data_IF_760275859406
#
_entry.id   IF_760275859406
#
_cell.length_a   1.000
_cell.length_b   1.000
_cell.length_c   1.000
_cell.angle_alpha   90.00
_cell.angle_beta   90.00
_cell.angle_gamma   90.00
#
_symmetry.space_group_name_H-M   'P 1'
#
loop_
_entity.id
_entity.type
_entity.pdbx_description
1 polymer ?
#
# COMPACT_ATOMS: atom_id res chain seq x y z
N UNK A 1 29.72 -59.35 13.13
CA UNK A 1 30.34 -58.58 14.34
C UNK A 1 29.96 -57.27 14.19
N UNK A 2 28.57 -57.30 15.39
CA UNK A 2 28.33 -57.72 16.87
C UNK A 2 28.98 -57.22 17.98
N UNK A 3 28.98 -55.79 18.89
CA UNK A 3 29.20 -55.81 19.45
C UNK A 3 28.33 -54.41 20.00
N UNK A 4 27.19 -54.21 21.11
CA UNK A 4 26.95 -55.33 22.38
C UNK A 4 27.87 -54.58 23.28
N UNK A 5 27.09 -53.71 24.20
CA UNK A 5 27.23 -52.84 25.72
C UNK A 5 25.63 -52.49 26.13
N UNK A 6 25.50 -53.51 26.92
CA UNK A 6 24.11 -53.32 27.85
C UNK A 6 25.00 -52.76 29.04
N UNK A 7 24.00 -51.79 29.77
CA UNK A 7 23.81 -52.10 31.11
C UNK A 7 22.13 -50.77 31.66
N UNK A 8 22.09 -52.39 32.33
CA UNK A 8 20.84 -51.68 33.17
C UNK A 8 19.72 -50.89 33.96
N UNK A 9 18.70 -51.19 33.60
CA UNK A 9 17.40 -50.14 33.81
C UNK A 9 17.71 -50.07 35.31
N UNK A 10 17.07 -48.75 35.74
CA UNK A 10 15.62 -48.43 37.36
C UNK A 10 14.97 -48.45 36.75
N UNK A 11 13.62 -48.87 37.16
CA UNK A 11 12.27 -49.04 37.82
C UNK A 11 11.98 -47.88 38.41
N UNK A 12 11.00 -47.21 38.10
CA UNK A 12 10.19 -46.28 38.43
C UNK A 12 8.53 -46.54 37.98
N UNK A 13 7.67 -47.17 38.86
CA UNK A 13 6.55 -47.24 39.27
C UNK A 13 5.45 -46.45 38.36
N UNK A 14 4.56 -46.71 37.69
CA UNK A 14 3.04 -46.40 37.70
C UNK A 14 2.57 -45.03 38.16
N UNK A 15 1.89 -44.79 37.54
CA UNK A 15 0.59 -44.14 37.02
C UNK A 15 0.00 -43.73 35.96
N UNK A 16 -1.06 -44.74 35.14
CA UNK A 16 -1.65 -44.55 34.19
C UNK A 16 -2.52 -43.99 34.13
N UNK A 17 -2.67 -42.18 33.95
CA UNK A 17 -4.04 -41.57 33.75
C UNK A 17 -4.15 -41.43 32.44
N UNK A 18 -5.12 -42.27 31.94
CA UNK A 18 -5.56 -42.41 30.50
C UNK A 18 -6.83 -41.37 31.09
N UNK A 19 -6.26 -40.22 29.94
CA UNK A 19 -7.19 -39.47 29.98
C UNK A 19 -8.95 -39.47 28.69
N UNK A 20 -9.67 -39.83 29.46
CA UNK A 20 -10.91 -40.29 28.47
C UNK A 20 -11.13 -39.26 26.90
N UNK A 21 -11.39 -40.20 25.86
CA UNK A 21 -11.76 -39.12 24.78
C UNK A 21 -12.56 -38.72 24.91
N UNK A 22 -12.40 -36.83 23.63
CA UNK A 22 -13.44 -36.01 24.08
C UNK A 22 -14.84 -36.31 23.66
N UNK A 23 -15.73 -35.71 24.53
CA UNK A 23 -17.22 -35.80 24.11
C UNK A 23 -17.30 -35.39 22.76
N UNK A 24 -18.32 -35.26 22.14
CA UNK A 24 -18.75 -35.37 20.95
C UNK A 24 -19.53 -33.63 21.21
N UNK A 25 -18.66 -32.33 21.12
CA UNK A 25 -19.08 -31.09 21.45
C UNK A 25 -19.93 -30.60 20.57
N UNK A 26 -21.07 -30.18 20.81
CA UNK A 26 -22.38 -29.42 20.69
C UNK A 26 -22.26 -28.78 19.43
N UNK A 27 -23.74 -28.71 18.71
CA UNK A 27 -23.39 -27.79 17.71
C UNK A 27 -22.93 -26.97 17.74
N UNK A 28 -21.72 -26.23 16.64
CA UNK A 28 -21.12 -24.91 17.07
C UNK A 28 -22.14 -23.74 16.97
N UNK A 29 -22.28 -22.97 17.89
CA UNK A 29 -23.22 -21.59 18.09
C UNK A 29 -22.87 -21.04 16.51
N UNK A 30 -24.09 -20.80 15.81
CA UNK A 30 -23.95 -20.43 14.60
C UNK A 30 -23.30 -18.80 14.65
N UNK A 31 -22.27 -18.72 13.29
CA UNK A 31 -21.47 -17.24 13.59
C UNK A 31 -22.29 -16.07 13.85
N UNK A 32 -21.76 -15.45 14.91
CA UNK A 32 -22.76 -14.16 15.49
C UNK A 32 -23.61 -13.56 14.03
N UNK A 33 -24.37 -13.03 13.80
CA UNK A 33 -25.21 -12.52 12.83
C UNK A 33 -24.82 -10.86 13.20
N UNK A 34 -23.91 -10.45 13.66
CA UNK A 34 -23.09 -9.16 14.07
C UNK A 34 -22.14 -9.79 13.16
N UNK A 35 -21.27 -10.46 12.90
CA UNK A 35 -20.41 -10.49 11.45
C UNK A 35 -20.47 -10.56 10.57
N UNK A 36 -21.81 -10.70 10.11
CA UNK A 36 -23.06 -10.82 8.66
C UNK A 36 -23.69 -9.15 8.62
N UNK A 37 -23.61 -8.86 9.27
CA UNK A 37 -24.61 -7.41 9.78
C UNK A 37 -24.21 -6.12 8.72
N UNK A 38 -23.28 -6.04 7.70
CA UNK A 38 -23.34 -4.65 7.31
C UNK A 38 -24.11 -4.66 5.90
N UNK A 39 -24.83 -5.39 6.11
CA UNK A 39 -25.98 -5.33 4.80
C UNK A 39 -27.35 -4.88 4.81
N UNK A 40 -27.91 -4.84 5.72
CA UNK A 40 -29.81 -4.73 6.23
C UNK A 40 -29.54 -3.15 6.43
N UNK A 41 -30.46 -2.57 5.33
CA UNK A 41 -30.89 -1.34 4.94
C UNK A 41 -31.09 -0.30 6.54
N UNK A 42 -31.03 0.03 7.51
CA UNK A 42 -31.81 0.80 8.35
C UNK A 42 -32.96 2.12 7.55
N UNK A 43 -33.93 2.56 8.35
CA UNK A 43 -34.82 3.51 7.34
C UNK A 43 -34.01 5.12 7.62
N UNK A 44 -33.81 5.72 6.70
CA UNK A 44 -33.08 6.87 6.58
C UNK A 44 -33.98 8.29 7.60
N UNK A 45 -33.23 7.87 8.68
CA UNK A 45 -34.28 9.15 9.12
C UNK A 45 -33.15 10.76 9.09
N UNK A 46 -33.70 11.66 8.34
CA UNK A 46 -33.27 12.89 7.93
C UNK A 46 -32.73 13.47 9.55
N UNK A 47 -31.95 13.68 9.45
CA UNK A 47 -31.26 14.75 10.95
C UNK A 47 -29.74 15.41 10.08
N UNK A 48 -29.96 16.88 10.42
CA UNK A 48 -28.96 17.39 10.29
C UNK A 48 -27.55 16.71 10.43
N UNK A 49 -26.37 16.36 10.12
CA UNK A 49 -25.44 15.76 11.17
C UNK A 49 -24.40 16.80 11.37
N UNK A 50 -23.96 17.03 12.24
CA UNK A 50 -23.19 17.45 13.28
C UNK A 50 -21.52 17.23 12.48
N UNK A 51 -21.19 18.14 12.20
CA UNK A 51 -19.63 18.56 11.26
C UNK A 51 -18.48 17.09 11.93
N UNK A 52 -18.78 16.96 13.41
CA UNK A 52 -18.06 15.75 14.16
C UNK A 52 -18.57 14.23 13.51
N UNK A 53 -20.01 13.78 13.38
CA UNK A 53 -20.49 12.89 12.76
C UNK A 53 -19.64 12.58 11.70
N UNK A 54 -19.47 13.23 10.65
CA UNK A 54 -19.10 13.30 8.69
C UNK A 54 -17.75 13.22 8.73
N UNK A 55 -16.73 14.11 10.12
CA UNK A 55 -15.09 13.11 10.08
C UNK A 55 -15.12 11.73 10.42
N UNK A 56 -15.52 11.25 11.26
CA UNK A 56 -15.87 9.99 11.84
C UNK A 56 -16.34 9.04 10.78
N UNK A 57 -16.92 9.27 10.21
CA UNK A 57 -17.75 8.27 8.82
C UNK A 57 -17.09 7.72 7.82
N UNK A 58 -17.19 6.63 8.00
CA UNK A 58 -16.66 5.44 7.37
C UNK A 58 -16.94 5.60 5.82
N UNK A 59 -15.66 5.95 4.56
CA UNK A 59 -16.09 5.63 3.17
C UNK A 59 -16.33 4.55 2.71
N UNK A 60 -17.86 4.53 2.04
CA UNK A 60 -18.52 3.64 1.11
C UNK A 60 -17.11 2.45 0.33
N UNK A 61 -17.57 1.55 0.07
CA UNK A 61 -16.52 0.28 -0.57
C UNK A 61 -15.90 1.11 -1.86
N UNK A 62 -17.23 1.43 -2.65
CA UNK A 62 -17.16 1.40 -4.49
C UNK A 62 -16.10 3.17 -4.11
N UNK A 63 -16.67 4.03 -3.54
CA UNK A 63 -15.59 5.10 -3.66
C UNK A 63 -14.21 4.86 -3.08
N UNK A 64 -13.89 3.95 -2.22
CA UNK A 64 -12.77 3.51 -1.26
C UNK A 64 -12.00 2.61 -3.05
N UNK A 65 -12.81 1.47 -3.95
CA UNK A 65 -12.10 1.15 -4.62
C UNK A 65 -11.64 1.80 -5.79
N UNK A 66 -12.23 3.03 -5.97
CA UNK A 66 -11.98 4.15 -7.51
C UNK A 66 -10.98 5.00 -6.80
N UNK A 67 -11.35 5.46 -5.64
CA UNK A 67 -10.26 6.50 -5.36
C UNK A 67 -8.81 5.74 -5.35
N UNK A 68 -8.65 4.13 -4.62
CA UNK A 68 -7.46 3.60 -4.78
C UNK A 68 -6.77 3.01 -6.56
N UNK A 69 -7.49 3.23 -7.05
CA UNK A 69 -7.18 2.79 -8.39
C UNK A 69 -7.01 4.18 -8.92
N UNK A 70 -7.71 5.44 -8.84
CA UNK A 70 -6.93 6.87 -9.26
C UNK A 70 -5.51 7.20 -8.47
N UNK A 71 -5.51 6.39 -6.96
CA UNK A 71 -4.36 6.26 -6.30
C UNK A 71 -3.11 5.57 -7.11
N UNK A 72 -3.55 4.45 -7.67
CA UNK A 72 -2.66 3.59 -8.17
C UNK A 72 -1.95 4.28 -9.64
N UNK A 73 -2.79 4.92 -10.19
CA UNK A 73 -2.57 5.30 -11.17
C UNK A 73 -1.79 6.63 -11.10
N UNK A 74 -1.88 7.31 -10.25
CA UNK A 74 -0.83 8.19 -9.86
C UNK A 74 0.16 7.77 -9.18
N UNK A 75 0.53 6.65 -8.54
CA UNK A 75 2.26 5.89 -7.85
C UNK A 75 2.65 5.82 -9.12
N UNK A 76 1.74 5.27 -9.88
CA UNK A 76 2.45 4.28 -10.98
C UNK A 76 3.44 5.37 -11.75
N UNK A 77 2.96 6.49 -12.17
CA UNK A 77 3.20 7.39 -13.03
C UNK A 77 4.40 8.13 -12.12
N UNK A 78 4.11 7.93 -10.83
CA UNK A 78 5.52 8.90 -10.03
C UNK A 78 6.40 7.84 -10.29
N UNK A 79 6.50 6.44 -9.60
CA UNK A 79 7.28 5.97 -9.70
C UNK A 79 8.15 5.72 -11.40
N UNK A 80 7.57 5.70 -12.81
CA UNK A 80 8.41 5.75 -13.25
C UNK A 80 9.37 6.94 -13.66
N UNK A 81 8.30 7.95 -13.44
CA UNK A 81 9.32 9.59 -13.38
C UNK A 81 10.24 9.27 -12.46
N UNK A 82 9.94 8.98 -11.01
CA UNK A 82 11.68 8.86 -10.75
C UNK A 82 12.54 7.72 -11.15
N UNK A 83 11.91 7.03 -11.59
CA UNK A 83 12.83 5.63 -12.12
C UNK A 83 13.99 6.39 -13.23
N UNK A 84 13.10 6.62 -14.00
CA UNK A 84 13.66 7.60 -15.31
C UNK A 84 14.42 8.59 -14.75
N UNK A 85 14.69 9.76 -13.89
CA UNK A 85 15.34 10.31 -13.50
C UNK A 85 16.12 10.19 -12.47
N UNK A 86 16.17 9.27 -11.44
CA UNK A 86 16.98 9.11 -10.73
C UNK A 86 17.05 7.65 -10.43
N UNK A 87 17.03 6.87 -11.18
CA UNK A 87 17.29 5.38 -11.36
C UNK A 87 16.85 4.52 -10.14
N UNK A 88 15.74 5.16 -9.38
CA UNK A 88 15.46 4.65 -8.24
C UNK A 88 13.99 4.52 -8.04
N UNK A 89 13.15 3.83 -6.97
CA UNK A 89 11.66 4.06 -7.08
C UNK A 89 11.56 4.79 -6.04
N UNK A 90 10.24 5.45 -5.49
CA UNK A 90 9.69 6.29 -4.63
C UNK A 90 8.85 5.25 -3.88
N UNK A 91 8.17 4.21 -4.38
CA UNK A 91 6.94 3.10 -3.82
C UNK A 91 7.88 1.78 -4.10
N UNK A 92 8.17 1.68 -5.28
CA UNK A 92 8.07 0.08 -5.30
C UNK A 92 9.98 -0.15 -4.62
N UNK A 93 9.87 -0.40 -2.98
CA UNK A 93 10.57 -0.91 -2.16
C UNK A 93 11.40 -2.23 -2.51
N UNK A 94 10.78 -2.96 -3.38
CA UNK A 94 11.70 -4.41 -3.79
C UNK A 94 12.55 -3.81 -4.61
N UNK A 95 12.48 -3.06 -5.37
CA UNK A 95 13.19 -2.59 -5.96
C UNK A 95 14.47 -1.96 -5.91
N UNK A 96 14.15 -1.16 -5.12
CA UNK A 96 15.09 -0.53 -4.06
C UNK A 96 16.04 -1.42 -3.12
N UNK A 97 15.76 -2.46 -2.55
CA UNK A 97 16.25 -3.13 -1.73
C UNK A 97 17.53 -3.80 -2.56
N UNK A 98 16.70 -4.80 -3.60
CA UNK A 98 17.72 -5.12 -4.48
C UNK A 98 18.96 -4.33 -5.20
N UNK A 99 18.95 -2.67 -5.17
CA UNK A 99 19.89 -2.01 -5.98
C UNK A 99 20.48 -2.12 -4.64
N UNK A 100 20.38 -2.38 -3.22
CA UNK A 100 20.80 -2.25 -2.53
C UNK A 100 22.17 -2.97 -2.28
N UNK A 101 20.96 -4.27 -2.44
CA UNK A 101 21.80 -5.64 -2.17
C UNK A 101 23.06 -5.66 -3.01
N UNK A 102 22.96 -5.32 -4.58
CA UNK A 102 23.75 -5.25 -5.42
C UNK A 102 24.69 -4.16 -5.49
N UNK A 103 24.44 -3.14 -4.46
CA UNK A 103 25.49 -2.05 -4.04
C UNK A 103 26.81 -2.36 -2.78
N UNK A 104 25.89 -3.59 -2.26
CA UNK A 104 26.66 -4.51 -0.70
C UNK A 104 27.79 -5.27 -1.39
N UNK A 105 28.10 -5.67 -2.20
CA UNK A 105 28.94 -6.41 -2.72
C UNK A 105 29.82 -5.81 -3.99
N UNK A 106 29.51 -4.64 -3.91
CA UNK A 106 30.95 -3.91 -4.85
C UNK A 106 30.49 -4.21 -6.09
N UNK A 107 29.14 -4.98 -6.85
CA UNK A 107 28.31 -4.80 -8.50
C UNK A 107 28.58 -3.58 -8.48
N UNK A 108 29.02 -3.38 -9.54
CA UNK A 108 29.57 -2.02 -10.61
C UNK A 108 27.99 -0.54 -10.50
N UNK A 109 27.98 -0.93 -9.11
CA UNK A 109 26.75 0.14 -8.71
C UNK A 109 27.03 1.71 -7.96
N UNK A 110 26.74 2.66 -8.79
CA UNK A 110 27.23 3.96 -8.69
C UNK A 110 26.70 4.48 -7.21
N UNK A 111 27.85 4.98 -6.02
CA UNK A 111 27.45 5.24 -5.06
C UNK A 111 26.15 5.83 -4.62
N UNK A 112 25.93 7.12 -5.70
CA UNK A 112 24.66 7.99 -5.93
C UNK A 112 23.41 7.06 -6.10
N UNK A 113 23.37 5.67 -6.43
CA UNK A 113 22.05 5.42 -6.96
C UNK A 113 22.09 4.23 -5.46
N UNK A 114 23.17 3.76 -4.58
CA UNK A 114 23.11 3.46 -3.23
C UNK A 114 22.51 4.25 -2.56
N UNK A 115 22.91 5.69 -2.08
CA UNK A 115 22.31 6.79 -1.45
C UNK A 115 21.05 7.04 -2.20
N UNK A 116 20.37 7.01 -2.80
CA UNK A 116 19.42 7.96 -3.32
C UNK A 116 17.99 6.63 -3.55
N UNK A 117 18.26 5.28 -3.49
CA UNK A 117 17.96 3.88 -2.69
C UNK A 117 17.77 3.63 -1.54
N UNK A 118 18.84 4.25 -0.67
CA UNK A 118 18.46 4.11 0.86
C UNK A 118 18.10 4.88 1.11
N UNK A 119 17.65 6.29 0.85
CA UNK A 119 17.24 7.02 1.39
C UNK A 119 15.74 7.50 1.29
N UNK A 120 15.77 6.80 -0.40
CA UNK A 120 13.45 6.24 -0.38
C UNK A 120 13.30 5.48 0.68
N UNK A 121 13.81 3.77 0.31
CA UNK A 121 13.37 3.13 1.53
C UNK A 121 13.56 3.62 2.90
N UNK A 122 14.43 4.14 3.17
CA UNK A 122 14.43 5.15 4.99
C UNK A 122 13.01 5.85 5.05
N UNK A 123 12.91 6.60 3.84
CA UNK A 123 11.86 7.89 4.23
C UNK A 123 10.36 6.92 3.58
N UNK A 124 10.20 6.04 2.90
CA UNK A 124 9.11 5.28 2.49
C UNK A 124 8.95 4.53 4.06
N UNK A 125 9.42 3.88 4.45
CA UNK A 125 9.43 3.01 5.86
C UNK A 125 9.07 4.42 7.10
N UNK A 126 9.59 5.36 6.98
CA UNK A 126 9.43 6.28 7.85
C UNK A 126 7.74 6.85 8.10
N UNK A 127 7.61 7.23 6.72
CA UNK A 127 6.19 7.65 6.24
C UNK A 127 5.26 6.47 6.85
N UNK A 128 5.43 5.30 6.35
CA UNK A 128 4.37 4.62 6.37
C UNK A 128 4.45 3.73 8.21
N UNK A 129 5.77 4.15 8.68
CA UNK A 129 5.46 3.79 10.07
C UNK A 129 4.45 4.58 11.12
N UNK A 130 5.04 6.28 10.75
CA UNK A 130 4.33 7.14 11.84
C UNK A 130 2.96 6.89 11.04
N UNK A 131 2.28 7.03 10.07
CA UNK A 131 1.20 6.57 9.73
C UNK A 131 0.42 5.40 9.95
N UNK A 132 1.30 4.33 9.93
CA UNK A 132 0.67 3.23 10.40
C UNK A 132 0.46 3.18 11.81
N UNK A 133 0.76 3.51 12.58
CA UNK A 133 1.01 3.77 14.22
C UNK A 133 -0.61 5.08 14.70
N UNK A 134 -0.33 6.16 13.62
CA UNK A 134 -1.67 6.36 13.72
C UNK A 134 -3.14 6.05 13.66
N UNK A 135 -2.91 5.46 12.17
CA UNK A 135 -3.96 4.80 12.17
C UNK A 135 -4.71 3.71 13.13
N UNK A 136 -4.13 3.07 13.85
CA UNK A 136 -4.12 2.36 14.95
C UNK A 136 -5.71 2.61 15.84
N UNK A 137 -6.00 4.16 16.09
CA UNK A 137 -7.40 4.37 16.52
C UNK A 137 -8.20 4.87 15.61
N UNK A 138 -7.96 5.35 14.13
CA UNK A 138 -9.35 6.10 13.53
C UNK A 138 -9.18 5.75 11.99
N UNK A 139 -9.47 3.60 12.02
CA UNK A 139 -9.19 2.70 10.79
C UNK A 139 -10.74 3.37 9.94
N UNK A 140 -10.12 4.00 8.89
CA UNK A 140 -10.81 3.80 7.43
C UNK A 140 -12.03 5.11 8.23
N UNK A 141 -11.82 6.11 9.11
CA UNK A 141 -12.87 7.22 8.70
C UNK A 141 -12.10 8.11 7.76
N UNK A 142 -13.31 9.09 7.47
CA UNK A 142 -13.34 10.21 6.03
C UNK A 142 -12.01 11.20 6.77
N UNK A 143 -12.25 11.89 7.95
CA UNK A 143 -11.42 12.54 8.31
C UNK A 143 -9.75 11.89 8.25
N UNK A 144 -9.73 10.75 8.49
CA UNK A 144 -8.36 10.04 8.94
C UNK A 144 -7.34 9.72 7.20
N UNK A 145 -8.57 9.51 6.19
CA UNK A 145 -8.30 9.47 4.93
C UNK A 145 -7.90 10.91 4.23
N UNK A 146 -8.30 11.84 5.21
CA UNK A 146 -8.59 13.52 4.40
C UNK A 146 -7.50 13.88 4.85
N UNK A 147 -7.09 13.83 6.05
CA UNK A 147 -5.65 14.45 6.91
C UNK A 147 -4.70 13.73 6.47
N UNK A 148 -4.42 12.58 6.11
CA UNK A 148 -3.61 11.98 5.96
C UNK A 148 -3.26 12.06 4.32
N UNK A 149 -4.39 12.01 3.37
CA UNK A 149 -4.17 12.43 1.90
C UNK A 149 -3.47 14.37 2.07
N UNK A 150 -4.15 15.17 2.58
CA UNK A 150 -3.77 16.23 2.55
C UNK A 150 -2.52 16.46 3.10
N UNK A 151 -1.60 15.81 4.04
CA UNK A 151 -0.40 15.69 4.42
C UNK A 151 -0.10 14.94 3.48
N UNK A 152 -0.17 14.07 2.93
CA UNK A 152 0.76 13.44 1.70
C UNK A 152 0.71 14.67 0.79
N UNK A 153 -0.34 15.17 -0.36
CA UNK A 153 -0.38 15.91 -0.92
C UNK A 153 0.59 17.52 -0.44
N UNK A 154 0.77 17.65 0.60
CA UNK A 154 1.51 18.92 1.16
C UNK A 154 2.76 18.41 0.58
N UNK A 155 3.53 17.47 1.09
CA UNK A 155 4.75 16.68 0.82
C UNK A 155 5.30 16.53 -0.30
N UNK A 156 4.25 15.68 -1.44
CA UNK A 156 4.49 15.95 -2.69
C UNK A 156 4.17 17.02 -3.21
N UNK A 157 3.83 18.35 -2.98
CA UNK A 157 4.31 19.65 -3.41
C UNK A 157 5.80 19.86 -2.97
N UNK A 158 6.09 19.47 -2.08
CA UNK A 158 7.37 20.13 -1.15
C UNK A 158 8.46 19.59 -2.19
N UNK A 159 8.13 18.07 -2.68
CA UNK A 159 8.86 17.18 -3.86
C UNK A 159 8.96 18.24 -4.87
N UNK A 160 7.39 18.81 -5.89
CA UNK A 160 7.59 19.28 -6.88
C UNK A 160 8.42 20.76 -6.79
N UNK A 161 8.28 21.36 -5.84
CA UNK A 161 8.80 22.62 -5.19
C UNK A 161 10.68 22.43 -5.71
N UNK A 162 10.75 21.34 -4.71
CA UNK A 162 12.31 21.00 -4.83
C UNK A 162 12.53 20.89 -6.30
N UNK A 163 12.13 20.20 -7.22
CA UNK A 163 12.76 19.54 -8.23
C UNK A 163 12.37 20.41 -9.74
N UNK A 164 11.55 21.62 -9.20
CA UNK A 164 11.58 22.86 -10.15
C UNK A 164 12.43 23.57 -10.88
N UNK A 165 12.41 24.09 -11.84
CA UNK A 165 13.36 24.79 -12.89
C UNK A 165 14.06 25.75 -11.78
N UNK A 166 13.46 26.46 -10.76
CA UNK A 166 13.62 27.93 -10.54
C UNK A 166 14.37 27.38 -8.78
N UNK A 167 14.24 26.05 -8.65
CA UNK A 167 14.99 25.17 -7.38
C UNK A 167 16.33 25.69 -7.54
N UNK A 168 17.05 26.14 -6.27
CA UNK A 168 18.59 25.90 -6.37
C UNK A 168 19.14 24.32 -7.03
N UNK A 169 20.38 24.39 -7.85
CA UNK A 169 20.75 23.31 -8.76
C UNK A 169 20.95 22.86 -7.52
N UNK A 170 21.41 22.41 -6.12
CA UNK A 170 22.05 22.05 -5.05
C UNK A 170 20.57 20.42 -4.65
N UNK A 171 19.37 20.83 -5.84
CA UNK A 171 18.23 19.66 -5.34
C UNK A 171 17.71 19.37 -6.78
N UNK A 172 18.92 20.02 -7.57
CA UNK A 172 18.70 18.93 -9.20
C UNK A 172 19.27 17.86 -9.02
N UNK A 173 19.58 16.99 -10.28
CA UNK A 173 19.97 16.41 -10.48
C UNK A 173 21.42 15.86 -10.37
N UNK A 174 21.84 15.10 -9.60
CA UNK A 174 23.41 15.09 -9.38
C UNK A 174 24.09 16.61 -8.33
N UNK A 175 22.75 17.03 -8.03
CA UNK A 175 22.85 17.94 -6.54
C UNK A 175 23.10 17.37 -5.61
N UNK A 176 23.82 18.28 -4.44
CA UNK A 176 24.54 18.00 -3.49
C UNK A 176 22.90 17.22 -2.44
N UNK A 177 22.21 17.93 -2.42
CA UNK A 177 20.51 17.51 -1.89
C UNK A 177 19.62 17.05 -2.84
N UNK A 178 20.06 16.56 -3.90
CA UNK A 178 18.90 15.54 -4.50
C UNK A 178 18.58 14.63 -3.95
N UNK A 179 18.76 14.06 -2.64
CA UNK A 179 18.35 13.02 -1.61
C UNK A 179 17.06 13.58 -1.03
N UNK A 180 16.68 14.46 -0.62
CA UNK A 180 15.82 15.38 -0.52
C UNK A 180 14.77 15.20 -0.97
N UNK A 181 14.63 15.70 -2.68
CA UNK A 181 13.85 15.13 -3.42
C UNK A 181 13.33 14.28 -3.28
N UNK A 182 14.14 12.73 -3.53
CA UNK A 182 14.00 11.36 -3.82
C UNK A 182 13.31 11.44 -2.11
N UNK A 183 13.87 11.31 -0.95
CA UNK A 183 13.35 11.35 0.88
C UNK A 183 11.78 11.99 1.13
N UNK A 184 11.46 13.01 0.17
CA UNK A 184 10.28 13.68 0.37
C UNK A 184 9.17 13.22 -0.74
N UNK A 185 9.57 12.74 -2.14
CA UNK A 185 8.59 11.70 -2.73
C UNK A 185 8.62 10.04 -2.42
N UNK A 186 9.65 9.61 -1.75
CA UNK A 186 9.22 8.24 -1.32
C UNK A 186 8.48 8.29 0.56
N UNK A 187 8.91 9.24 0.98
CA UNK A 187 8.46 9.67 2.38
C UNK A 187 6.24 9.70 2.04
N UNK A 188 6.26 10.55 1.06
CA UNK A 188 4.71 10.63 0.49
C UNK A 188 4.35 9.62 0.00
N UNK A 189 4.75 8.43 -0.62
CA UNK A 189 4.27 7.47 -1.13
C UNK A 189 4.51 6.44 0.26
N UNK A 190 5.01 6.28 1.34
CA UNK A 190 4.88 5.69 2.46
C UNK A 190 3.38 5.89 3.26
N UNK A 191 3.02 7.40 3.20
CA UNK A 191 1.86 7.16 3.82
C UNK A 191 0.96 6.71 2.86
N UNK A 192 0.79 6.91 1.70
CA UNK A 192 -0.27 6.30 0.99
C UNK A 192 -0.72 4.89 0.55
N UNK A 193 0.80 4.37 1.11
CA UNK A 193 0.28 2.82 1.30
C UNK A 193 -0.29 2.55 2.71
N UNK A 194 -0.23 3.09 3.70
CA UNK A 194 -0.68 2.85 4.81
C UNK A 194 -2.12 2.77 4.26
N UNK A 195 -2.47 4.18 3.88
CA UNK A 195 -3.90 4.75 3.49
C UNK A 195 -4.35 3.56 2.59
N UNK A 196 -3.84 3.16 1.45
CA UNK A 196 -4.63 1.99 0.57
C UNK A 196 -4.44 0.70 1.88
N UNK A 197 -3.73 0.44 2.38
CA UNK A 197 -3.79 -0.96 3.30
C UNK A 197 -4.64 -0.71 4.87
N UNK A 198 -5.67 0.15 4.51
CA UNK A 198 -6.52 0.42 5.24
C UNK A 198 -8.00 0.10 5.01
N UNK A 199 -8.14 0.26 3.65
CA UNK A 199 -9.10 -0.40 2.77
C UNK A 199 -9.51 -1.46 3.01
N UNK A 200 -10.59 -2.47 2.99
CA UNK A 200 -10.89 -4.13 3.13
C UNK A 200 -11.22 -4.27 1.92
N UNK A 201 -10.36 -3.62 1.10
CA UNK A 201 -10.41 -4.65 -0.98
C UNK A 201 -9.13 -4.75 -0.60
N UNK A 202 -8.59 -6.26 -0.25
CA UNK A 202 -7.42 -6.87 0.06
C UNK A 202 -6.73 -7.07 -1.64
N UNK A 203 -7.71 -7.09 -2.81
CA UNK A 203 -7.64 -7.56 -4.16
C UNK A 203 -6.76 -6.01 -4.64
N UNK A 204 -7.51 -4.95 -4.25
CA UNK A 204 -6.40 -3.69 -5.06
C UNK A 204 -5.26 -3.35 -4.06
N UNK A 205 -4.94 -4.40 -3.26
CA UNK A 205 -4.03 -3.48 -2.08
C UNK A 205 -2.84 -4.89 -1.56
N UNK A 206 -2.80 -5.59 -2.83
CA UNK A 206 -1.99 -6.85 -2.65
C UNK A 206 -0.85 -6.05 -2.28
N UNK A 207 0.70 -5.87 -0.92
CA UNK A 207 1.20 -5.00 -0.72
C UNK A 207 2.35 -4.79 -2.00
N UNK A 208 2.07 -5.69 -2.84
CA UNK A 208 3.35 -5.50 -3.97
C UNK A 208 2.13 -5.71 -5.29
N UNK A 209 2.51 -5.17 -6.33
CA UNK A 209 1.76 -5.75 -7.98
C UNK A 209 2.18 -7.11 -8.25
N UNK A 210 3.19 -7.83 -7.70
CA UNK A 210 3.31 -9.09 -7.97
C UNK A 210 2.89 -9.81 -7.57
N UNK A 211 2.10 -9.77 -6.06
CA UNK A 211 1.15 -10.27 -5.40
C UNK A 211 -0.17 -10.17 -6.09
N UNK A 212 -0.36 -8.81 -6.62
CA UNK A 212 -1.92 -9.11 -7.56
C UNK A 212 -1.46 -9.91 -8.66
N UNK A 213 -0.43 -9.88 -9.55
CA UNK A 213 -0.06 -10.95 -10.42
C UNK A 213 -0.28 -12.35 -10.03
N UNK A 214 0.57 -12.69 -8.94
CA UNK A 214 0.18 -14.29 -8.32
C UNK A 214 -1.35 -14.73 -7.98
N UNK A 215 -1.88 -13.55 -7.20
CA UNK A 215 -3.26 -13.68 -6.95
C UNK A 215 -4.03 -14.59 -8.72
N UNK A 216 -3.69 -12.76 -9.33
CA UNK A 216 -4.67 -13.17 -10.52
C UNK A 216 -4.36 -14.83 -11.65
N UNK A 217 -2.82 -14.68 -11.69
CA UNK A 217 -2.93 -16.27 -12.24
C UNK A 217 -3.18 -17.30 -11.60
N UNK A 218 -3.18 -17.37 -10.10
CA UNK A 218 -3.75 -18.57 -9.75
C UNK A 218 -5.23 -18.65 -9.37
N UNK A 219 -5.86 -17.91 -9.53
CA UNK A 219 -7.46 -17.63 -9.75
C UNK A 219 -7.85 -18.91 -10.48
N UNK A 220 -8.77 -20.07 -10.14
CA UNK A 220 -9.22 -20.85 -10.20
C UNK A 220 -10.49 -20.43 -11.70
N UNK A 221 -11.18 -19.07 -11.33
CA UNK A 221 -11.97 -18.81 -12.33
C UNK A 221 -11.22 -17.49 -13.18
N UNK A 222 -10.02 -17.98 -13.64
CA UNK A 222 -9.34 -16.57 -14.44
C UNK A 222 -10.11 -16.85 -15.76
N UNK A 223 -10.14 -17.65 -16.57
CA UNK A 223 -10.95 -18.04 -18.09
C UNK A 223 -12.61 -18.45 -17.76
N UNK A 224 -13.06 -18.00 -16.47
CA UNK A 224 -14.44 -18.26 -16.70
C UNK A 224 -15.33 -16.83 -17.30
N UNK A 225 -16.48 -17.25 -18.27
CA UNK A 225 -16.65 -16.02 -18.40
C UNK A 225 -17.72 -15.04 -17.35
N UNK A 226 -18.01 -16.35 -16.24
CA UNK A 226 -18.70 -15.20 -15.11
C UNK A 226 -18.23 -14.32 -14.05
N UNK A 227 -19.09 -13.21 -13.87
CA UNK A 227 -18.64 -12.37 -12.92
C UNK A 227 -17.74 -12.39 -11.69
N UNK A 228 -16.68 -12.17 -11.53
CA UNK A 228 -16.34 -12.31 -10.12
C UNK A 228 -15.37 -11.06 -9.58
N UNK A 229 -16.15 -10.41 -8.45
CA UNK A 229 -15.57 -9.01 -8.14
C UNK A 229 -14.39 -8.91 -8.25
N UNK A 230 -13.50 -9.95 -7.36
CA UNK A 230 -12.14 -10.34 -6.85
C UNK A 230 -11.37 -9.92 -8.22
N UNK A 231 -11.49 -10.79 -9.21
CA UNK A 231 -10.60 -11.14 -10.14
C UNK A 231 -10.68 -10.24 -11.04
N UNK A 232 -11.70 -9.20 -11.16
CA UNK A 232 -12.47 -8.56 -12.08
C UNK A 232 -11.39 -7.30 -11.45
N UNK A 233 -11.47 -6.46 -10.33
CA UNK A 233 -10.55 -5.50 -9.80
C UNK A 233 -8.95 -5.71 -9.44
N UNK A 234 -8.83 -7.08 -9.68
CA UNK A 234 -7.20 -7.08 -9.69
C UNK A 234 -6.46 -6.79 -11.68
N UNK A 235 -7.59 -7.37 -12.50
CA UNK A 235 -7.12 -6.86 -13.71
C UNK A 235 -7.60 -5.42 -13.96
N UNK A 236 -8.26 -5.11 -13.63
CA UNK A 236 -8.27 -3.48 -13.46
C UNK A 236 -7.46 -2.49 -13.02
N UNK A 237 -6.96 -3.10 -11.65
CA UNK A 237 -5.67 -2.61 -11.18
C UNK A 237 -4.07 -2.86 -11.65
N UNK A 238 -4.04 -4.22 -12.17
CA UNK A 238 -3.14 -4.26 -13.07
C UNK A 238 -2.82 -3.64 -14.10
N UNK A 239 -4.02 -3.37 -15.09
CA UNK A 239 -3.68 -2.43 -16.50
C UNK A 239 -3.82 -1.16 -15.85
N UNK A 240 -4.62 -0.32 -14.82
CA UNK A 240 -4.58 0.76 -13.91
C UNK A 240 -2.80 1.16 -13.99
N UNK A 241 -2.15 0.41 -13.24
CA UNK A 241 -0.77 0.16 -12.78
C UNK A 241 0.30 0.10 -14.04
N UNK A 242 -0.41 -0.30 -15.34
CA UNK A 242 0.43 -0.36 -16.45
C UNK A 242 0.25 0.91 -17.36
N UNK A 243 -1.07 1.31 -17.32
CA UNK A 243 -1.24 2.78 -18.10
C UNK A 243 -0.04 4.00 -17.31
N UNK A 244 -0.51 3.57 -15.71
CA UNK A 244 0.18 4.80 -14.89
C UNK A 244 1.58 4.77 -15.48
N UNK A 245 2.07 3.56 -15.51
CA UNK A 245 3.40 3.82 -15.63
C UNK A 245 3.47 4.54 -17.92
N UNK A 246 2.86 3.76 -18.60
CA UNK A 246 3.15 4.66 -19.81
C UNK A 246 3.22 5.79 -19.82
N UNK A 247 1.80 6.39 -19.27
CA UNK A 247 1.50 8.08 -18.70
C UNK A 247 3.07 8.23 -18.12
N UNK A 248 2.89 8.04 -17.14
CA UNK A 248 4.31 9.01 -16.17
C UNK A 248 5.33 9.04 -16.89
N UNK A 249 5.90 7.92 -17.88
CA UNK A 249 7.23 7.70 -18.56
C UNK A 249 6.78 8.82 -19.95
N UNK A 250 6.04 8.88 -20.69
CA UNK A 250 5.16 9.84 -21.75
C UNK A 250 5.39 11.23 -21.21
N UNK A 251 5.15 11.66 -20.09
CA UNK A 251 4.89 12.98 -19.92
C UNK A 251 6.34 13.46 -19.06
N UNK A 252 7.13 12.42 -18.51
CA UNK A 252 8.66 12.88 -17.91
C UNK A 252 9.29 13.03 -19.32
N UNK A 253 9.15 12.29 -20.29
CA UNK A 253 9.70 12.54 -21.51
C UNK A 253 9.22 13.70 -22.44
N UNK A 254 8.62 13.95 -22.51
CA UNK A 254 7.74 15.06 -23.41
C UNK A 254 8.03 17.00 -22.39
N UNK A 255 7.57 16.64 -21.09
CA UNK A 255 7.40 17.42 -20.69
C UNK A 255 8.39 17.80 -19.32
N UNK A 256 9.16 16.86 -19.17
CA UNK A 256 10.12 16.61 -17.96
C UNK A 256 8.94 16.45 -16.62
N UNK A 257 10.21 15.89 -16.07
CA UNK A 257 10.05 15.27 -14.36
C UNK A 257 9.11 16.53 -13.55
N UNK A 258 9.59 17.42 -13.38
CA UNK A 258 8.42 19.09 -12.94
C UNK A 258 7.22 19.00 -12.96
N UNK A 259 6.90 18.92 -14.52
CA UNK A 259 5.17 19.24 -15.05
C UNK A 259 4.64 17.85 -14.82
N UNK A 260 5.40 16.58 -15.29
CA UNK A 260 4.86 15.29 -14.50
C UNK A 260 4.59 15.06 -13.54
N UNK A 261 5.25 15.62 -12.34
CA UNK A 261 4.91 15.41 -11.17
C UNK A 261 3.80 16.34 -10.33
N UNK A 262 3.63 17.61 -11.02
CA UNK A 262 2.54 18.26 -11.02
C UNK A 262 1.19 17.66 -11.49
N UNK A 263 1.35 17.10 -12.90
CA UNK A 263 0.08 16.31 -13.05
C UNK A 263 0.09 14.70 -12.13
N UNK A 264 0.87 14.58 -11.53
CA UNK A 264 0.28 13.41 -10.35
C UNK A 264 0.02 13.85 -9.12
N UNK A 265 0.03 15.11 -8.63
CA UNK A 265 -0.26 16.00 -8.00
C UNK A 265 -1.97 16.18 -8.50
N UNK A 266 -2.52 16.41 -9.46
CA UNK A 266 -3.43 17.15 -10.05
C UNK A 266 -4.56 15.55 -10.06
N UNK A 267 -3.62 13.89 -10.63
CA UNK A 267 -4.26 12.97 -10.21
C UNK A 267 -5.02 12.48 -9.06
N UNK A 268 -3.86 12.88 -8.15
CA UNK A 268 -3.85 12.78 -6.51
C UNK A 268 -5.05 13.40 -5.94
N UNK A 269 -5.25 14.84 -6.60
CA UNK A 269 -6.25 15.25 -6.16
C UNK A 269 -7.12 14.85 -6.54
N UNK A 270 -7.83 14.54 -8.01
CA UNK A 270 -8.81 13.91 -7.84
C UNK A 270 -9.58 12.43 -6.85
N UNK A 271 -8.59 11.61 -6.29
CA UNK A 271 -8.70 10.96 -5.51
C UNK A 271 -9.29 11.37 -3.64
N UNK A 272 -8.30 12.70 -3.95
CA UNK A 272 -8.87 13.41 -2.43
C UNK A 272 -10.08 13.81 -2.52
N UNK A 273 -10.45 14.48 -3.61
CA UNK A 273 -12.21 14.60 -4.15
C UNK A 273 -13.14 13.67 -4.10
N UNK A 274 -12.50 12.64 -4.15
CA UNK A 274 -13.78 11.75 -4.68
C UNK A 274 -13.95 11.18 -2.95
N UNK A 275 -12.77 10.85 -2.12
CA UNK A 275 -12.90 10.72 -0.72
C UNK A 275 -13.99 12.00 0.15
N UNK A 276 -13.54 13.30 -0.56
CA UNK A 276 -14.45 14.25 0.18
C UNK A 276 -16.00 14.05 -0.18
N UNK A 277 -16.37 13.80 -1.41
CA UNK A 277 -17.81 13.34 -1.73
C UNK A 277 -18.19 12.24 -1.47
N UNK A 278 -17.42 11.25 -1.17
CA UNK A 278 -18.09 10.16 -1.11
C UNK A 278 -18.91 10.13 -0.19
N UNK A 279 -20.24 8.90 -0.53
CA UNK A 279 -21.31 8.57 0.55
C UNK A 279 -21.10 7.88 1.30
N UNK A 280 -22.08 7.78 2.50
CA UNK A 280 -21.92 6.83 3.56
C UNK A 280 -21.84 4.97 3.26
N UNK A 281 -21.17 4.47 3.69
CA UNK A 281 -20.66 3.20 3.35
C UNK A 281 -22.46 2.52 4.51
N UNK A 282 -23.11 1.78 3.71
CA UNK A 282 -23.97 1.14 4.13
C UNK A 282 -24.11 -0.13 5.07
#
# INVERSE_FOLDING_TARGET
MLYGSTHSQQSVSSSSSSAPPPSPGSPGTPPDVRELAPLLPRPATGSTESAGAWVHHRVGGWHMVVSNLVLTLATSMLDVVCYAKYSTFSSNQTGNTVILATASLHLRTSPRKCILAATSLLAWLAGALVFGQVRKSRRNTRGWLLASSGVQMGVLLLYVVLISPAAPGAFGLDGRLEWAAMATCAFQSGIQFVMATGVGVREINAATVTASYASLVADPLLFSAAPQQGRDRRVVYLVTFWVGCILGLFFEQHLGAWIAALIVAAVKLLSFAIIYRADEAE
#
